data_IF_152288912747
#
_entry.id   IF_152288912747
#
_cell.length_a   1.000
_cell.length_b   1.000
_cell.length_c   1.000
_cell.angle_alpha   90.00
_cell.angle_beta   90.00
_cell.angle_gamma   90.00
#
_symmetry.space_group_name_H-M   'P 1'
#
loop_
_entity.id
_entity.type
_entity.pdbx_description
1 polymer ?
#
# COMPACT_ATOMS: atom_id res chain seq x y z
N UNK A 1 22.24 -34.66 41.91
CA UNK A 1 20.62 -34.90 42.90
C UNK A 1 20.77 -33.73 43.48
N UNK A 2 21.68 -32.52 43.94
CA UNK A 2 21.79 -32.02 44.78
C UNK A 2 21.39 -30.52 43.98
N UNK A 3 20.44 -30.11 43.03
CA UNK A 3 20.19 -28.52 42.74
C UNK A 3 18.95 -28.19 42.54
N UNK A 4 17.75 -28.89 42.96
CA UNK A 4 16.78 -29.10 43.23
C UNK A 4 15.82 -28.59 44.67
N UNK A 5 16.73 -28.40 45.69
CA UNK A 5 16.34 -28.81 47.17
C UNK A 5 17.02 -26.85 47.75
N UNK A 6 17.85 -25.67 46.69
CA UNK A 6 17.73 -24.99 47.13
C UNK A 6 16.98 -23.98 46.93
N UNK A 7 16.07 -24.01 45.68
CA UNK A 7 14.88 -23.08 45.31
C UNK A 7 13.59 -22.87 46.13
N UNK A 8 13.42 -24.32 46.95
CA UNK A 8 12.07 -24.52 47.54
C UNK A 8 12.25 -22.92 49.13
N UNK A 9 13.63 -23.58 49.65
CA UNK A 9 13.70 -22.57 50.92
C UNK A 9 13.58 -20.88 51.01
N UNK A 10 13.37 -20.33 49.75
CA UNK A 10 13.87 -19.35 49.31
C UNK A 10 12.49 -18.83 49.71
N UNK A 11 11.44 -19.39 49.09
CA UNK A 11 10.00 -19.25 49.00
C UNK A 11 9.16 -19.40 50.27
N UNK A 12 10.11 -19.79 51.60
CA UNK A 12 8.91 -19.63 53.03
C UNK A 12 9.39 -18.41 53.72
N UNK A 13 10.53 -17.80 53.62
CA UNK A 13 10.49 -16.67 54.40
C UNK A 13 10.13 -15.41 54.33
N UNK A 14 9.12 -15.50 52.84
CA UNK A 14 8.75 -13.70 52.58
C UNK A 14 7.25 -13.85 52.80
N UNK A 15 6.86 -14.43 53.97
CA UNK A 15 5.43 -14.61 54.38
C UNK A 15 5.22 -14.69 55.99
N UNK A 16 5.68 -13.31 55.73
CA UNK A 16 5.18 -12.58 57.30
C UNK A 16 5.78 -11.35 57.94
N UNK A 17 5.04 -10.17 57.44
CA UNK A 17 4.97 -9.08 57.96
C UNK A 17 3.62 -8.28 57.50
N UNK A 18 2.41 -9.01 57.16
CA UNK A 18 1.08 -7.71 56.63
C UNK A 18 0.85 -7.62 58.02
N UNK A 19 1.14 -6.39 58.06
CA UNK A 19 0.72 -5.54 59.27
C UNK A 19 -0.47 -3.88 58.58
N UNK A 20 -1.84 -4.69 58.72
CA UNK A 20 -2.96 -3.79 58.42
C UNK A 20 -2.61 -2.07 57.83
N UNK A 21 -2.92 -1.73 56.81
CA UNK A 21 -3.05 -0.27 56.20
C UNK A 21 -4.42 -0.62 55.18
N UNK A 22 -5.67 -0.18 56.02
CA UNK A 22 -6.38 0.64 55.02
C UNK A 22 -6.21 1.31 53.83
N UNK A 23 -5.96 1.43 52.37
CA UNK A 23 -5.84 2.61 51.56
C UNK A 23 -7.53 2.71 51.57
N UNK A 24 -7.32 3.99 51.70
CA UNK A 24 -8.48 4.91 51.71
C UNK A 24 -8.33 4.94 50.09
N UNK A 25 -9.55 4.53 49.12
CA UNK A 25 -9.83 4.44 47.79
C UNK A 25 -10.15 5.76 47.76
N UNK A 26 -9.18 6.74 47.34
CA UNK A 26 -9.61 7.95 46.57
C UNK A 26 -10.08 7.55 45.14
N UNK A 27 -11.03 8.05 45.12
CA UNK A 27 -12.07 8.15 43.99
C UNK A 27 -11.35 9.58 43.39
N UNK A 28 -10.86 9.00 42.68
CA UNK A 28 -10.37 10.29 41.48
C UNK A 28 -11.72 10.66 40.41
N UNK A 29 -12.49 11.28 40.85
CA UNK A 29 -13.23 11.85 39.96
C UNK A 29 -12.37 12.56 39.03
N UNK A 30 -12.56 11.77 37.46
CA UNK A 30 -12.05 11.94 36.38
C UNK A 30 -12.73 13.74 36.07
N UNK A 31 -11.79 14.46 35.76
CA UNK A 31 -12.41 15.84 35.62
C UNK A 31 -13.65 15.97 34.07
N UNK A 32 -14.36 16.46 34.06
CA UNK A 32 -15.48 16.03 32.52
C UNK A 32 -14.89 16.81 31.36
N UNK A 33 -13.52 17.78 32.09
CA UNK A 33 -12.85 18.88 31.01
C UNK A 33 -12.08 17.59 29.98
N UNK A 34 -11.57 16.47 30.29
CA UNK A 34 -10.45 15.43 29.70
C UNK A 34 -11.32 14.66 28.59
N UNK A 35 -12.30 14.23 28.70
CA UNK A 35 -13.03 13.43 28.25
C UNK A 35 -13.99 14.48 26.63
N UNK A 36 -14.14 15.39 27.48
CA UNK A 36 -14.47 16.56 25.90
C UNK A 36 -13.28 17.28 24.87
N UNK A 37 -12.49 17.23 25.81
CA UNK A 37 -10.90 17.59 25.12
C UNK A 37 -10.67 16.22 23.92
N UNK A 38 -10.68 14.89 24.38
CA UNK A 38 -10.44 13.91 23.46
C UNK A 38 -11.28 13.60 22.51
N UNK A 39 -12.70 13.77 23.05
CA UNK A 39 -13.70 13.89 22.10
C UNK A 39 -13.66 14.87 20.82
N UNK A 40 -13.13 15.92 21.16
CA UNK A 40 -12.93 17.00 20.44
C UNK A 40 -11.95 16.60 19.03
N UNK A 41 -10.62 16.33 19.95
CA UNK A 41 -9.74 15.94 19.10
C UNK A 41 -10.11 14.49 18.20
N UNK A 42 -10.60 13.66 18.55
CA UNK A 42 -10.79 12.77 17.59
C UNK A 42 -12.31 13.15 16.68
N UNK A 43 -12.84 14.17 16.86
CA UNK A 43 -14.02 14.74 16.11
C UNK A 43 -13.13 15.57 14.56
N UNK A 44 -11.85 16.55 15.61
CA UNK A 44 -10.84 16.94 14.44
C UNK A 44 -10.11 15.91 13.42
N UNK A 45 -10.10 15.04 14.06
CA UNK A 45 -8.96 14.09 13.00
C UNK A 45 -10.05 13.28 12.24
N UNK A 46 -11.27 12.97 12.44
CA UNK A 46 -12.20 12.39 11.62
C UNK A 46 -12.66 13.47 10.28
N UNK A 47 -12.83 14.80 10.67
CA UNK A 47 -12.85 15.68 9.72
C UNK A 47 -11.92 16.27 9.18
N UNK A 48 -10.56 16.04 9.12
CA UNK A 48 -9.32 16.41 8.62
C UNK A 48 -9.15 15.17 7.99
N UNK A 49 -9.17 14.04 8.21
CA UNK A 49 -9.89 12.88 7.44
C UNK A 49 -10.67 13.09 6.07
N UNK A 50 -11.70 12.91 6.19
CA UNK A 50 -12.40 13.65 5.75
C UNK A 50 -12.62 14.59 4.74
N UNK A 51 -11.92 15.37 4.55
CA UNK A 51 -11.91 16.42 3.90
C UNK A 51 -10.41 16.54 3.22
N UNK A 52 -9.46 15.63 3.54
CA UNK A 52 -8.52 14.97 2.69
C UNK A 52 -8.42 13.88 2.10
N UNK A 53 -9.56 13.24 1.98
CA UNK A 53 -10.28 12.24 1.48
C UNK A 53 -11.23 13.17 0.23
N UNK A 54 -12.02 14.01 0.32
CA UNK A 54 -12.70 14.85 -1.02
C UNK A 54 -11.89 15.56 -1.45
N UNK A 55 -10.47 16.09 -0.90
CA UNK A 55 -9.39 17.06 -1.91
C UNK A 55 -9.00 15.59 -2.82
N UNK A 56 -8.29 14.59 -2.44
CA UNK A 56 -7.99 13.44 -3.27
C UNK A 56 -9.01 13.27 -4.16
N UNK A 57 -9.87 12.90 -3.77
CA UNK A 57 -10.70 12.56 -4.91
C UNK A 57 -11.27 13.90 -5.93
N UNK A 58 -11.24 15.26 -5.81
CA UNK A 58 -11.06 16.21 -6.87
C UNK A 58 -9.84 16.27 -7.18
N UNK A 59 -8.86 15.67 -7.13
CA UNK A 59 -7.45 15.95 -7.32
C UNK A 59 -7.34 14.59 -8.56
N UNK A 60 -8.22 13.47 -7.97
CA UNK A 60 -8.18 12.42 -9.60
C UNK A 60 -9.15 12.82 -10.38
N UNK A 61 -9.86 13.30 -9.95
CA UNK A 61 -10.56 14.25 -11.07
C UNK A 61 -10.47 15.29 -12.46
N UNK A 62 -9.50 15.40 -11.48
CA UNK A 62 -8.53 16.91 -12.48
C UNK A 62 -7.32 16.00 -12.94
N UNK A 63 -6.85 14.91 -12.47
CA UNK A 63 -5.54 14.37 -12.93
C UNK A 63 -6.05 13.64 -14.10
N UNK A 64 -7.64 13.49 -14.52
CA UNK A 64 -7.77 12.94 -15.47
C UNK A 64 -7.49 13.94 -16.83
N UNK A 65 -6.46 14.24 -17.25
CA UNK A 65 -6.50 15.12 -18.13
C UNK A 65 -5.75 13.85 -19.56
N UNK A 66 -7.54 14.32 -20.30
CA UNK A 66 -6.88 13.61 -21.97
C UNK A 66 -5.34 14.03 -22.78
N UNK A 67 -4.59 12.54 -22.95
CA UNK A 67 -3.40 12.69 -23.40
C UNK A 67 -3.70 11.88 -24.53
N UNK A 68 -4.11 12.39 -25.72
CA UNK A 68 -3.92 11.85 -27.44
C UNK A 68 -2.59 11.34 -27.65
N UNK A 69 -2.23 10.13 -27.59
CA UNK A 69 -0.76 9.30 -28.08
C UNK A 69 -1.59 8.90 -29.72
N UNK A 70 -1.01 9.06 -30.86
CA UNK A 70 -1.11 8.53 -31.62
C UNK A 70 -0.91 7.02 -32.05
N UNK A 71 -1.79 6.48 -31.94
CA UNK A 71 -1.96 4.58 -32.63
C UNK A 71 -2.87 3.64 -31.35
N UNK A 72 -3.28 4.27 -30.42
CA UNK A 72 -4.39 3.71 -29.53
C UNK A 72 -5.86 3.99 -29.46
N UNK A 73 -6.37 2.85 -29.95
CA UNK A 73 -7.87 3.36 -30.06
C UNK A 73 -8.14 3.61 -28.47
N UNK A 74 -8.71 4.53 -28.54
CA UNK A 74 -9.20 5.46 -27.11
C UNK A 74 -8.38 6.49 -26.74
N UNK A 75 -8.95 7.35 -25.24
CA UNK A 75 -8.50 8.45 -24.52
C UNK A 75 -7.54 7.63 -23.54
N UNK A 76 -6.17 8.33 -23.69
CA UNK A 76 -5.21 7.55 -22.22
C UNK A 76 -5.41 9.01 -21.69
N UNK A 77 -6.12 8.70 -19.82
CA UNK A 77 -6.12 9.41 -19.05
C UNK A 77 -4.63 8.98 -18.37
N UNK A 78 -3.47 10.02 -18.14
CA UNK A 78 -2.66 9.67 -17.25
C UNK A 78 -2.92 10.18 -15.82
N UNK A 79 -3.05 9.53 -14.84
CA UNK A 79 -3.56 10.06 -13.14
C UNK A 79 -2.12 9.84 -12.20
N UNK A 80 -2.01 10.99 -12.23
CA UNK A 80 -0.89 10.96 -11.23
C UNK A 80 -1.08 10.45 -9.79
N UNK A 81 -2.29 9.81 -9.54
CA UNK A 81 -2.94 9.55 -8.35
C UNK A 81 -2.79 7.93 -8.24
N UNK A 82 -2.92 7.25 -9.23
CA UNK A 82 -2.37 5.58 -9.28
C UNK A 82 -1.03 5.68 -9.22
N UNK A 83 -0.02 4.96 -8.31
CA UNK A 83 1.21 4.98 -7.89
C UNK A 83 1.79 3.44 -8.63
N UNK A 84 3.03 3.76 -9.07
CA UNK A 84 3.50 2.50 -9.31
C UNK A 84 4.00 1.80 -8.67
N UNK A 85 3.61 -0.10 -8.60
CA UNK A 85 4.37 -0.77 -8.12
C UNK A 85 5.56 -1.23 -8.43
N UNK A 86 6.79 -2.06 -7.55
CA UNK A 86 8.25 -2.67 -7.73
C UNK A 86 8.19 -3.43 -7.55
N UNK A 87 9.28 -4.21 -8.36
CA UNK A 87 9.72 -5.40 -7.75
C UNK A 87 11.49 -5.77 -7.44
N UNK A 88 11.74 -7.05 -6.74
CA UNK A 88 12.88 -7.35 -6.69
C UNK A 88 13.47 -7.79 -8.00
N UNK A 89 14.98 -7.87 -8.23
CA UNK A 89 15.58 -8.49 -9.07
C UNK A 89 15.32 -9.55 -9.38
N UNK A 90 14.62 -10.10 -10.81
CA UNK A 90 14.50 -11.46 -11.27
C UNK A 90 13.24 -11.44 -10.11
N UNK A 91 12.01 -10.48 -10.32
CA UNK A 91 11.13 -11.87 -9.27
C UNK A 91 9.38 -10.49 -9.75
N UNK A 92 8.47 -11.60 -9.84
CA UNK A 92 7.23 -10.64 -10.11
C UNK A 92 6.10 -10.96 -8.91
N UNK A 93 6.64 -11.49 -7.91
CA UNK A 93 5.86 -11.39 -6.64
C UNK A 93 5.64 -9.91 -6.28
N UNK A 94 4.40 -9.72 -5.71
CA UNK A 94 3.61 -8.63 -4.79
C UNK A 94 4.49 -8.38 -3.34
N UNK A 95 5.76 -7.31 -3.86
CA UNK A 95 6.15 -7.33 -1.88
C UNK A 95 4.80 -6.52 -1.30
N UNK A 96 5.41 -6.32 0.06
CA UNK A 96 4.16 -6.41 1.25
C UNK A 96 3.93 -4.43 0.90
N UNK A 97 5.02 -3.86 0.78
CA UNK A 97 5.09 -2.73 0.73
C UNK A 97 3.56 -2.45 -0.48
N UNK A 98 4.60 -2.93 -1.92
CA UNK A 98 3.55 -2.54 -3.21
C UNK A 98 2.11 -3.17 -2.91
N UNK A 99 1.83 -4.12 -2.36
CA UNK A 99 0.68 -4.75 -1.90
C UNK A 99 -0.45 -3.45 -1.42
N UNK A 100 -0.25 -3.04 -0.62
CA UNK A 100 -0.84 -1.65 0.13
C UNK A 100 -1.06 -0.36 -0.97
N UNK A 101 -0.02 -0.17 -1.48
CA UNK A 101 -0.30 0.68 -3.42
C UNK A 101 -1.13 0.08 -3.24
N UNK A 102 -1.37 -1.25 -4.38
CA UNK A 102 -2.35 -1.61 -5.13
C UNK A 102 -3.74 -1.36 -4.08
N UNK A 103 -3.61 -1.82 -3.17
CA UNK A 103 -5.04 -1.51 -2.34
C UNK A 103 -5.77 -0.29 -2.57
N UNK A 104 -4.89 0.99 -2.30
CA UNK A 104 -4.86 2.20 -2.59
C UNK A 104 -5.34 2.36 -4.04
N UNK A 105 -4.58 2.01 -4.96
CA UNK A 105 -5.00 2.27 -6.32
C UNK A 105 -6.28 1.71 -6.19
N UNK A 106 -6.72 0.62 -6.44
CA UNK A 106 -8.21 -0.36 -6.19
C UNK A 106 -8.88 0.26 -5.53
N UNK A 107 -8.97 1.03 -4.31
CA UNK A 107 -10.07 1.87 -3.42
C UNK A 107 -10.20 2.86 -4.34
N UNK A 108 -9.17 3.52 -5.02
CA UNK A 108 -9.41 5.18 -5.78
C UNK A 108 -10.23 4.62 -7.18
N UNK A 109 -10.23 3.19 -7.87
CA UNK A 109 -10.51 3.10 -9.28
C UNK A 109 -12.67 2.32 -8.93
N UNK A 110 -12.03 1.87 -8.16
CA UNK A 110 -13.70 1.41 -7.52
C UNK A 110 -14.60 2.63 -6.82
N UNK A 111 -14.49 3.47 -7.05
CA UNK A 111 -15.22 5.00 -6.89
C UNK A 111 -15.54 5.35 -8.41
N UNK A 112 -14.80 4.61 -9.30
CA UNK A 112 -15.01 5.77 -10.52
C UNK A 112 -15.42 4.01 -11.24
N UNK A 113 -16.24 3.61 -11.40
CA UNK A 113 -16.39 2.31 -12.05
C UNK A 113 -16.63 2.17 -13.82
N UNK A 114 -16.99 3.44 -14.47
CA UNK A 114 -16.53 3.18 -16.04
C UNK A 114 -15.04 3.33 -16.28
N UNK A 115 -14.35 3.42 -15.13
CA UNK A 115 -12.81 3.40 -15.77
C UNK A 115 -11.84 2.22 -15.94
N UNK A 116 -11.44 1.91 -17.02
CA UNK A 116 -10.49 1.13 -17.12
C UNK A 116 -9.11 1.27 -17.28
N UNK A 117 -8.25 0.13 -16.48
CA UNK A 117 -6.68 0.32 -17.10
C UNK A 117 -6.33 -0.30 -17.69
N UNK A 118 -4.96 0.23 -18.08
CA UNK A 118 -4.15 -0.99 -18.19
C UNK A 118 -2.77 -0.91 -17.32
N UNK A 119 -2.21 -2.34 -16.76
CA UNK A 119 -1.12 -2.05 -16.85
C UNK A 119 0.34 -3.08 -17.16
N UNK A 120 0.86 -1.69 -17.55
CA UNK A 120 2.60 -1.74 -17.98
C UNK A 120 3.25 -2.54 -17.41
N UNK A 121 3.87 -3.61 -17.77
CA UNK A 121 4.86 -4.74 -17.25
C UNK A 121 6.32 -3.78 -17.71
N UNK A 122 7.43 -3.48 -16.02
CA UNK A 122 8.77 -3.15 -16.96
C UNK A 122 9.80 -3.25 -16.32
N UNK A 123 11.05 -3.92 -16.72
CA UNK A 123 11.85 -4.61 -16.39
C UNK A 123 13.49 -3.58 -16.65
N UNK A 124 14.17 -3.45 -15.88
CA UNK A 124 16.00 -3.63 -15.81
C UNK A 124 16.59 -3.87 -16.93
N UNK A 125 17.69 -3.27 -17.29
CA UNK A 125 18.36 -3.73 -18.65
C UNK A 125 19.05 -5.11 -18.80
N UNK A 126 19.07 -5.63 -18.09
CA UNK A 126 19.90 -6.53 -17.08
C UNK A 126 19.39 -8.13 -18.06
N UNK A 127 19.67 -8.53 -18.79
CA UNK A 127 18.93 -10.33 -19.52
C UNK A 127 18.55 -9.87 -20.71
N UNK A 128 18.17 -10.85 -21.70
CA UNK A 128 17.61 -10.57 -23.39
C UNK A 128 16.28 -9.97 -22.87
N UNK A 129 16.08 -9.95 -24.59
CA UNK A 129 14.59 -8.82 -24.41
C UNK A 129 13.46 -9.45 -24.20
N UNK A 130 13.53 -10.82 -24.58
CA UNK A 130 12.57 -12.03 -24.84
C UNK A 130 12.09 -12.55 -23.41
N UNK A 131 13.13 -12.55 -22.47
CA UNK A 131 13.03 -12.89 -21.39
C UNK A 131 12.59 -11.75 -20.58
N UNK A 132 12.59 -10.39 -20.66
CA UNK A 132 12.00 -9.25 -19.90
C UNK A 132 10.78 -8.77 -20.56
N UNK A 133 10.34 -9.14 -21.58
CA UNK A 133 9.33 -8.76 -21.93
C UNK A 133 8.29 -10.06 -21.42
N UNK A 134 8.58 -11.19 -21.14
CA UNK A 134 8.46 -12.79 -20.17
C UNK A 134 7.83 -11.97 -18.59
N UNK A 135 8.86 -11.51 -18.57
CA UNK A 135 9.27 -11.33 -17.15
C UNK A 135 8.26 -9.94 -16.51
N UNK A 136 7.51 -8.84 -17.48
CA UNK A 136 7.21 -7.56 -17.10
C UNK A 136 6.09 -8.32 -16.98
N UNK A 137 5.35 -9.39 -18.53
CA UNK A 137 3.86 -9.71 -18.65
C UNK A 137 3.89 -10.81 -17.26
N UNK A 138 4.66 -11.12 -16.53
CA UNK A 138 4.32 -12.10 -15.36
C UNK A 138 4.04 -11.09 -14.41
N UNK A 139 4.47 -9.85 -13.73
CA UNK A 139 4.59 -8.74 -13.16
C UNK A 139 3.32 -7.93 -13.36
N UNK A 140 2.96 -7.89 -14.56
CA UNK A 140 1.56 -7.05 -15.10
C UNK A 140 -0.03 -7.78 -14.50
N UNK A 141 0.86 -9.45 -14.90
CA UNK A 141 -0.39 -10.43 -14.95
C UNK A 141 -0.21 -10.62 -13.03
N UNK A 142 0.70 -10.56 -12.44
CA UNK A 142 0.67 -10.46 -10.90
C UNK A 142 -0.41 -9.48 -10.14
N UNK A 143 -0.02 -7.94 -10.58
CA UNK A 143 -0.50 -6.95 -9.87
C UNK A 143 -2.24 -6.69 -10.19
N UNK A 144 -3.14 -7.61 -12.01
CA UNK A 144 -3.91 -7.68 -12.46
C UNK A 144 -4.67 -8.86 -11.16
N UNK A 145 -4.22 -9.71 -11.03
CA UNK A 145 -4.34 -11.08 -10.44
C UNK A 145 -4.97 -10.54 -8.85
N UNK A 146 -3.97 -9.70 -8.24
CA UNK A 146 -3.99 -8.96 -7.21
C UNK A 146 -5.11 -7.98 -6.70
N UNK A 147 -5.39 -6.63 -8.18
CA UNK A 147 -6.56 -6.10 -8.01
C UNK A 147 -8.03 -7.38 -8.49
N UNK A 148 -7.93 -7.99 -8.91
CA UNK A 148 -8.95 -8.62 -8.92
C UNK A 148 -9.29 -9.56 -7.88
N UNK A 149 -8.45 -9.70 -7.06
CA UNK A 149 -9.01 -10.36 -5.91
C UNK A 149 -9.26 -9.53 -4.52
N UNK A 150 -9.07 -8.32 -4.85
CA UNK A 150 -9.53 -7.17 -4.10
C UNK A 150 -10.97 -6.22 -4.46
N UNK A 151 -11.53 -6.97 -5.40
CA UNK A 151 -12.92 -6.88 -6.13
C UNK A 151 -13.10 -6.23 -7.33
N UNK A 152 -11.74 -5.61 -7.96
CA UNK A 152 -11.74 -5.29 -9.17
C UNK A 152 -12.13 -6.12 -10.25
N UNK A 153 -13.23 -5.86 -11.36
CA UNK A 153 -13.67 -6.32 -12.73
C UNK A 153 -12.63 -6.73 -13.29
N UNK A 154 -12.08 -8.11 -14.22
CA UNK A 154 -11.44 -8.55 -14.68
C UNK A 154 -11.29 -7.67 -16.39
N UNK A 155 -12.18 -7.63 -17.28
CA UNK A 155 -12.84 -6.49 -17.90
C UNK A 155 -12.26 -5.32 -18.27
N UNK A 156 -12.51 -4.55 -16.63
CA UNK A 156 -12.03 -3.20 -16.60
C UNK A 156 -10.00 -3.01 -16.57
N UNK A 157 -9.61 -4.31 -16.75
CA UNK A 157 -8.15 -4.62 -16.56
C UNK A 157 -7.25 -5.14 -17.32
N UNK A 158 -7.15 -4.68 -18.21
CA UNK A 158 -5.54 -4.55 -19.38
C UNK A 158 -4.16 -5.45 -19.12
N UNK A 159 -3.27 -5.70 -19.52
CA UNK A 159 -1.68 -5.71 -19.14
C UNK A 159 -1.35 -5.93 -20.35
N UNK A 160 0.11 -5.34 -20.95
CA UNK A 160 0.96 -5.15 -21.73
C UNK A 160 2.51 -5.39 -21.14
N UNK A 161 3.06 -5.93 -21.47
CA UNK A 161 4.47 -5.86 -21.44
C UNK A 161 5.40 -5.06 -22.11
N UNK A 162 6.41 -4.14 -21.99
CA UNK A 162 7.51 -3.44 -22.41
C UNK A 162 8.39 -4.09 -22.10
N UNK A 163 8.92 -5.13 -21.40
CA UNK A 163 10.38 -5.62 -20.71
C UNK A 163 11.03 -4.44 -20.65
N UNK A 164 12.33 -4.32 -20.96
CA UNK A 164 13.40 -3.72 -20.88
C UNK A 164 13.25 -2.08 -21.73
N UNK A 165 12.98 -2.31 -23.03
CA UNK A 165 12.88 -1.16 -24.30
C UNK A 165 12.19 0.10 -23.86
N UNK A 166 11.15 0.25 -22.71
CA UNK A 166 11.00 1.91 -22.15
C UNK A 166 11.37 1.90 -20.88
N UNK A 167 12.50 2.26 -20.45
CA UNK A 167 13.62 2.79 -19.26
C UNK A 167 12.83 4.07 -18.89
N UNK A 168 12.41 3.99 -17.57
CA UNK A 168 12.11 5.41 -16.74
C UNK A 168 13.64 5.92 -16.47
N UNK A 169 14.45 5.46 -16.21
CA UNK A 169 15.69 5.68 -15.69
C UNK A 169 16.85 5.02 -16.99
N UNK A 170 17.19 5.85 -17.42
CA UNK A 170 18.26 5.10 -18.47
C UNK A 170 19.60 5.34 -18.11
N UNK A 171 19.74 4.92 -16.60
CA UNK A 171 21.16 4.62 -15.76
C UNK A 171 21.54 3.72 -15.92
N UNK A 172 22.51 3.41 -15.71
CA UNK A 172 23.32 1.79 -15.38
C UNK A 172 23.72 1.14 -14.05
N UNK A 173 22.54 1.60 -13.49
CA UNK A 173 23.20 1.23 -11.90
C UNK A 173 22.28 0.49 -10.76
N UNK A 174 22.20 0.34 -9.97
CA UNK A 174 20.79 -0.41 -8.77
C UNK A 174 19.88 0.88 -8.49
N UNK A 175 19.99 1.71 -8.79
CA UNK A 175 19.25 3.12 -8.29
C UNK A 175 17.98 3.43 -9.63
N UNK A 176 18.99 3.28 -10.74
CA UNK A 176 18.41 3.50 -12.05
C UNK A 176 17.09 2.19 -11.75
N UNK A 177 18.03 0.99 -12.14
CA UNK A 177 17.16 -0.53 -11.70
C UNK A 177 15.99 -0.59 -11.70
N UNK A 178 16.27 -0.34 -9.90
CA UNK A 178 14.95 -0.10 -8.99
C UNK A 178 13.69 0.70 -9.42
N UNK A 179 14.08 1.70 -10.09
CA UNK A 179 13.09 2.50 -10.55
C UNK A 179 12.08 1.57 -11.82
N UNK A 180 13.16 1.46 -12.76
CA UNK A 180 12.51 0.34 -14.12
C UNK A 180 12.18 -0.79 -13.60
N UNK A 181 12.34 -1.83 -12.81
CA UNK A 181 11.20 -2.54 -11.89
C UNK A 181 9.90 -2.51 -11.77
N UNK A 182 9.04 -1.99 -12.31
CA UNK A 182 7.80 -1.51 -11.69
C UNK A 182 6.49 -2.21 -12.40
N UNK A 183 5.58 -2.22 -12.24
CA UNK A 183 4.43 -1.72 -13.30
C UNK A 183 3.94 -0.25 -12.89
N UNK A 184 3.44 0.05 -14.15
CA UNK A 184 2.80 1.63 -14.35
C UNK A 184 1.59 1.75 -14.48
N UNK A 185 0.75 2.10 -14.07
CA UNK A 185 -0.93 1.93 -14.54
C UNK A 185 -1.70 3.27 -15.20
N UNK A 186 -1.73 2.75 -16.69
CA UNK A 186 -2.20 3.73 -17.42
C UNK A 186 -4.23 3.76 -17.41
N UNK A 187 -4.94 4.95 -16.99
CA UNK A 187 -6.37 4.99 -17.19
C UNK A 187 -5.96 5.29 -18.75
N UNK A 188 -8.02 4.26 -18.70
CA UNK A 188 -8.20 4.47 -20.24
C UNK A 188 -9.84 5.32 -20.12
N UNK A 189 -10.40 6.26 -20.54
CA UNK A 189 -12.07 6.38 -20.59
C UNK A 189 -12.40 5.48 -21.72
N UNK A 190 -13.43 5.28 -22.09
CA UNK A 190 -14.08 5.11 -23.52
C UNK A 190 -14.81 5.93 -23.25
#
# INVERSE_FOLDING_TARGET
>A
MVRKSLSIIILILCFGLILTGCPKKTVVKEEPSVKRAEELAAGKEKAAKEEAKKAREKEFEKSLIAKKEPGIEGEILESKLLKDIHFDFDKYDIRPGDAEILKGNAALLMKHPTVKIQIEGHCDERGTIEYNLALGERRANSAKKYLISLGMPADRISTISYGKEKPLDPGHNEEAWTKNRRDHFIIFSK
#
